data_IF_322611355313
#
_entry.id   IF_322611355313
#
_cell.length_a   1.000
_cell.length_b   1.000
_cell.length_c   1.000
_cell.angle_alpha   90.00
_cell.angle_beta   90.00
_cell.angle_gamma   90.00
#
_symmetry.space_group_name_H-M   'P 1'
#
loop_
_entity.id
_entity.type
_entity.pdbx_description
1 polymer ?
#
# COMPACT_ATOMS: atom_id res chain seq x y z
N UNK A 1 11.87 -0.97 -5.20
CA UNK A 1 13.28 -1.16 -6.13
C UNK A 1 13.34 -1.94 -7.38
N UNK A 2 13.80 -1.07 -8.21
CA UNK A 2 13.23 -1.98 -9.53
C UNK A 2 14.65 -3.31 -10.20
N UNK A 3 13.99 -4.46 -10.15
CA UNK A 3 15.14 -5.54 -10.16
C UNK A 3 15.77 -6.07 -11.49
N UNK A 4 14.66 -5.56 -12.50
CA UNK A 4 15.23 -6.20 -13.83
C UNK A 4 13.95 -5.14 -14.95
N UNK A 5 14.83 -4.67 -15.86
CA UNK A 5 14.02 -4.30 -17.06
C UNK A 5 13.36 -5.72 -17.71
N UNK A 6 12.31 -6.38 -17.88
CA UNK A 6 11.70 -7.63 -18.64
C UNK A 6 11.79 -6.97 -19.77
N UNK A 7 11.73 -6.18 -20.47
CA UNK A 7 11.94 -5.94 -22.00
C UNK A 7 11.80 -4.08 -22.61
N UNK A 8 12.67 -3.65 -23.18
CA UNK A 8 12.49 -2.70 -23.87
C UNK A 8 11.93 -3.23 -25.90
N UNK A 9 10.61 -2.64 -26.13
CA UNK A 9 10.92 -3.30 -27.29
C UNK A 9 10.21 -1.25 -28.21
N UNK A 10 11.29 -1.51 -29.55
CA UNK A 10 10.89 -0.36 -30.06
C UNK A 10 10.67 -0.69 -31.49
N UNK A 11 9.17 -0.53 -31.86
CA UNK A 11 8.96 -0.19 -33.40
C UNK A 11 9.64 0.40 -34.35
N UNK A 12 9.96 0.19 -35.30
CA UNK A 12 10.37 1.21 -36.38
C UNK A 12 9.57 1.01 -37.81
N UNK A 13 9.63 1.85 -38.75
CA UNK A 13 9.40 1.24 -39.99
C UNK A 13 10.11 2.04 -40.85
N UNK A 14 12.06 1.91 -41.21
CA UNK A 14 12.85 2.43 -41.78
C UNK A 14 12.16 3.10 -43.19
N UNK A 15 10.87 2.11 -43.63
CA UNK A 15 10.57 2.98 -45.02
C UNK A 15 9.46 3.09 -44.79
N UNK A 16 9.16 3.69 -43.77
CA UNK A 16 7.09 4.29 -43.73
C UNK A 16 6.30 3.29 -44.24
N UNK A 17 5.17 3.68 -43.03
CA UNK A 17 4.10 2.61 -43.16
C UNK A 17 3.49 2.56 -44.69
N UNK A 18 3.15 3.45 -45.95
CA UNK A 18 2.55 4.39 -46.54
C UNK A 18 2.61 3.12 -48.01
N UNK A 19 3.47 2.11 -47.52
CA UNK A 19 4.11 0.40 -48.80
C UNK A 19 2.80 -0.33 -48.98
N UNK A 20 2.00 -0.61 -47.88
CA UNK A 20 1.21 -1.50 -47.62
C UNK A 20 0.51 -1.76 -49.29
N UNK A 21 0.69 -3.35 -49.56
CA UNK A 21 0.04 -3.61 -50.67
C UNK A 21 -0.69 -5.06 -50.37
N UNK A 22 -2.27 -4.81 -50.47
CA UNK A 22 -3.15 -5.84 -50.23
C UNK A 22 -2.86 -6.80 -50.95
N UNK A 23 -3.27 -7.95 -50.61
CA UNK A 23 -2.64 -9.19 -51.03
C UNK A 23 -4.43 -9.74 -51.66
N UNK A 24 -4.72 -10.00 -52.80
CA UNK A 24 -6.12 -10.22 -53.65
C UNK A 24 -6.53 -11.74 -52.95
N UNK A 25 -6.04 -12.25 -52.37
CA UNK A 25 -6.24 -14.05 -52.31
C UNK A 25 -6.34 -14.42 -50.43
N UNK A 26 -5.74 -13.27 -49.47
CA UNK A 26 -5.54 -13.34 -48.52
C UNK A 26 -5.44 -11.94 -47.73
N UNK A 27 -5.86 -12.02 -46.15
CA UNK A 27 -5.17 -10.93 -45.11
C UNK A 27 -4.00 -10.88 -45.23
N UNK A 28 -3.26 -9.55 -45.17
CA UNK A 28 -2.21 -9.55 -44.75
C UNK A 28 -1.92 -7.89 -43.97
N UNK A 29 -0.78 -8.30 -43.22
CA UNK A 29 -0.35 -6.84 -42.77
C UNK A 29 0.47 -6.18 -43.45
N UNK A 30 0.98 -5.12 -42.70
CA UNK A 30 2.32 -4.23 -43.05
C UNK A 30 3.77 -5.22 -42.73
N UNK A 31 4.68 -5.20 -44.09
CA UNK A 31 5.74 -6.36 -43.97
C UNK A 31 7.13 -5.44 -43.85
N UNK A 32 6.85 -4.29 -43.69
CA UNK A 32 8.08 -2.88 -43.54
C UNK A 32 7.83 -2.38 -42.30
N UNK A 33 7.49 -3.62 -40.94
CA UNK A 33 7.49 -2.49 -39.92
C UNK A 33 8.15 -3.91 -38.52
N UNK A 34 9.36 -2.96 -38.07
CA UNK A 34 10.45 -4.11 -37.64
C UNK A 34 10.14 -3.96 -36.40
N UNK A 35 10.67 -4.83 -34.66
CA UNK A 35 10.10 -4.59 -33.74
C UNK A 35 11.85 -4.74 -32.97
N UNK A 36 12.29 -3.78 -32.91
CA UNK A 36 13.69 -3.84 -32.37
C UNK A 36 13.41 -4.43 -30.47
N UNK A 37 14.01 -5.68 -30.16
CA UNK A 37 13.49 -6.04 -28.75
C UNK A 37 14.60 -6.00 -28.23
N UNK A 38 14.79 -5.88 -26.49
CA UNK A 38 16.01 -5.98 -25.85
C UNK A 38 15.36 -6.68 -24.62
N UNK A 39 15.40 -7.99 -23.89
CA UNK A 39 15.22 -8.47 -22.92
C UNK A 39 16.02 -9.02 -21.73
N UNK A 40 15.48 -8.85 -20.53
CA UNK A 40 16.71 -9.11 -19.23
C UNK A 40 17.30 -8.01 -19.12
N UNK A 41 17.21 -6.86 -19.17
CA UNK A 41 18.27 -6.08 -19.03
C UNK A 41 18.07 -5.31 -17.21
N UNK A 42 19.32 -5.18 -16.99
CA UNK A 42 19.99 -4.30 -15.41
C UNK A 42 19.57 -3.29 -16.19
N UNK A 43 18.94 -2.00 -14.91
CA UNK A 43 18.47 -0.09 -15.29
C UNK A 43 19.55 0.24 -16.63
N UNK A 44 21.07 -0.15 -15.82
CA UNK A 44 21.99 0.71 -16.53
C UNK A 44 22.16 0.43 -17.92
N UNK A 45 21.87 -0.89 -18.86
CA UNK A 45 21.60 -1.42 -19.62
C UNK A 45 20.85 -0.80 -20.61
N UNK A 46 19.62 0.30 -19.68
CA UNK A 46 18.76 0.60 -20.31
C UNK A 46 19.18 1.63 -21.72
N UNK A 47 18.19 1.74 -22.63
CA UNK A 47 18.61 2.70 -23.68
C UNK A 47 17.63 3.71 -23.04
N UNK A 48 16.23 3.07 -23.02
CA UNK A 48 15.19 3.95 -22.71
C UNK A 48 15.05 4.89 -21.77
N UNK A 49 15.62 4.31 -20.49
CA UNK A 49 15.43 5.18 -18.87
C UNK A 49 16.67 5.23 -18.08
N UNK A 50 16.95 6.28 -17.84
CA UNK A 50 17.55 6.21 -16.42
C UNK A 50 17.05 6.19 -15.48
N UNK A 51 18.52 5.76 -13.82
CA UNK A 51 17.56 5.62 -13.27
C UNK A 51 17.94 7.08 -11.92
N UNK A 52 17.88 7.84 -11.75
CA UNK A 52 18.37 8.92 -10.35
C UNK A 52 17.85 8.62 -9.46
N UNK A 53 18.62 8.24 -8.45
CA UNK A 53 19.48 7.83 -6.71
C UNK A 53 19.09 9.45 -6.53
N UNK A 54 18.21 9.58 -6.22
CA UNK A 54 17.45 11.09 -4.55
C UNK A 54 18.85 11.55 -4.36
N UNK A 55 19.77 12.43 -5.07
CA UNK A 55 20.66 13.28 -4.18
C UNK A 55 20.97 14.42 -3.22
N UNK A 56 19.82 14.23 -2.45
CA UNK A 56 19.06 14.97 -1.60
C UNK A 56 19.25 14.85 -0.47
N UNK A 57 19.34 15.54 0.75
CA UNK A 57 19.70 14.94 2.34
C UNK A 57 17.82 15.01 3.15
N UNK A 58 16.88 14.19 2.02
CA UNK A 58 15.58 14.12 2.75
C UNK A 58 15.49 12.45 2.65
N UNK A 59 15.27 12.09 3.62
CA UNK A 59 15.15 10.34 3.50
C UNK A 59 13.99 9.78 3.48
N UNK A 60 13.52 10.11 1.75
CA UNK A 60 12.38 9.66 1.04
C UNK A 60 13.28 8.84 0.80
N UNK A 61 12.98 7.76 0.63
CA UNK A 61 13.23 6.13 -0.32
C UNK A 61 12.85 6.11 -2.04
N UNK A 62 12.69 7.74 -2.57
CA UNK A 62 12.04 7.76 -3.86
C UNK A 62 12.89 7.27 -4.92
N UNK A 63 12.46 6.79 -5.86
CA UNK A 63 13.58 6.41 -7.66
C UNK A 63 12.74 6.98 -8.13
N UNK A 64 13.24 7.96 -8.58
CA UNK A 64 13.06 8.95 -10.37
C UNK A 64 13.07 7.72 -11.46
N UNK A 65 12.56 7.60 -12.09
CA UNK A 65 13.52 7.14 -13.40
C UNK A 65 12.95 8.06 -14.08
N UNK A 66 13.70 8.38 -15.02
CA UNK A 66 13.57 9.44 -16.50
C UNK A 66 14.20 8.73 -17.74
N UNK A 67 12.59 9.15 -18.49
CA UNK A 67 12.91 8.46 -20.06
C UNK A 67 13.63 9.37 -20.82
N UNK A 68 14.60 8.69 -21.46
CA UNK A 68 15.90 9.63 -22.11
C UNK A 68 15.07 9.26 -23.88
N UNK A 69 16.13 10.15 -24.71
CA UNK A 69 15.71 10.28 -25.91
C UNK A 69 15.83 9.14 -26.66
N UNK A 70 16.04 7.43 -26.30
CA UNK A 70 15.38 6.91 -26.85
C UNK A 70 14.20 6.22 -26.65
N UNK A 71 13.61 6.67 -26.26
CA UNK A 71 12.06 6.54 -26.07
C UNK A 71 11.40 7.21 -26.62
N UNK A 72 10.95 6.90 -28.42
CA UNK A 72 10.12 7.08 -29.35
C UNK A 72 8.45 6.91 -28.90
N UNK A 73 7.82 7.66 -30.01
CA UNK A 73 6.77 6.61 -30.06
C UNK A 73 6.71 5.07 -30.60
N UNK A 74 5.86 4.53 -29.95
CA UNK A 74 5.68 3.25 -30.35
C UNK A 74 7.04 2.68 -29.58
N UNK A 75 8.13 2.94 -28.62
CA UNK A 75 8.54 2.18 -27.74
C UNK A 75 7.61 1.65 -26.15
N UNK A 76 7.13 0.43 -25.69
CA UNK A 76 6.86 0.14 -24.68
C UNK A 76 8.58 -0.74 -23.81
N UNK A 77 8.33 -0.35 -22.46
CA UNK A 77 8.92 -0.99 -21.29
C UNK A 77 8.71 -1.82 -20.22
N UNK A 78 8.79 -2.80 -19.66
CA UNK A 78 8.32 -3.21 -18.54
C UNK A 78 8.98 -3.19 -17.60
N UNK A 79 9.24 -2.91 -16.11
CA UNK A 79 10.10 -3.08 -15.44
C UNK A 79 9.20 -4.22 -14.52
N UNK A 80 10.23 -4.80 -13.96
CA UNK A 80 10.26 -5.98 -12.43
C UNK A 80 10.03 -4.91 -11.57
N UNK A 81 9.48 -4.90 -10.54
CA UNK A 81 9.40 -3.81 -9.72
C UNK A 81 9.13 -4.71 -7.61
N UNK A 82 10.19 -4.55 -7.03
CA UNK A 82 10.18 -5.19 -5.93
C UNK A 82 9.39 -4.22 -4.53
N UNK A 83 9.02 -4.40 -3.56
CA UNK A 83 8.96 -3.26 -2.38
C UNK A 83 10.56 -3.41 -1.85
N UNK A 84 11.08 -1.74 -1.24
CA UNK A 84 11.90 -2.23 -0.50
C UNK A 84 12.54 -3.20 0.63
N UNK A 85 13.07 -3.41 1.23
CA UNK A 85 13.71 -4.36 2.16
C UNK A 85 13.12 -3.93 3.35
N UNK A 86 13.14 -2.55 4.17
CA UNK A 86 12.12 -2.60 5.17
C UNK A 86 10.41 -2.41 4.79
N UNK A 87 9.87 -2.36 3.59
CA UNK A 87 8.88 -2.84 3.68
C UNK A 87 8.48 -3.97 3.44
N UNK A 88 9.24 -4.63 3.10
CA UNK A 88 8.84 -6.38 2.96
C UNK A 88 8.96 -6.89 4.30
N UNK A 89 9.72 -6.71 4.94
CA UNK A 89 10.22 -6.93 6.26
C UNK A 89 8.74 -6.32 7.10
N UNK A 90 8.25 -5.54 6.95
CA UNK A 90 7.01 -4.65 7.78
C UNK A 90 5.74 -5.61 7.62
N UNK A 91 5.98 -5.60 6.33
CA UNK A 91 4.37 -6.49 5.48
C UNK A 91 5.00 -7.76 5.79
N UNK A 92 5.49 -8.34 5.96
CA UNK A 92 5.62 -9.64 6.62
C UNK A 92 5.29 -9.70 8.17
N UNK A 93 5.67 -8.77 8.72
CA UNK A 93 5.19 -9.04 10.35
C UNK A 93 4.19 -9.02 10.46
N UNK A 94 3.18 -7.42 9.32
CA UNK A 94 2.16 -7.58 9.46
C UNK A 94 0.91 -8.69 8.82
N UNK A 95 1.59 -9.77 7.96
CA UNK A 95 1.01 -10.88 7.55
C UNK A 95 1.06 -11.89 8.67
N UNK A 96 2.16 -11.76 9.31
CA UNK A 96 2.62 -12.86 10.79
C UNK A 96 1.25 -12.71 11.69
N UNK A 97 1.46 -11.07 12.36
CA UNK A 97 0.21 -10.56 13.20
C UNK A 97 -1.09 -11.41 12.61
N UNK A 98 -1.54 -11.30 11.10
CA UNK A 98 -2.65 -11.37 11.16
C UNK A 98 -2.73 -12.99 10.85
N UNK A 99 -2.15 -13.88 10.86
CA UNK A 99 -2.11 -15.23 10.86
C UNK A 99 -2.49 -15.77 12.31
N UNK A 100 -2.07 -15.06 13.39
CA UNK A 100 -2.86 -15.26 14.73
C UNK A 100 -4.98 -15.12 14.60
N UNK A 101 -5.11 -14.50 13.79
CA UNK A 101 -6.44 -14.25 13.73
C UNK A 101 -7.32 -15.51 12.77
N UNK A 102 -6.51 -16.24 11.76
CA UNK A 102 -6.95 -16.88 10.98
C UNK A 102 -7.25 -18.69 11.87
N UNK A 103 -8.49 -19.23 12.43
CA UNK A 103 -8.21 -20.29 13.06
C UNK A 103 -7.61 -21.21 12.29
N UNK A 104 -6.32 -21.97 12.63
CA UNK A 104 -5.70 -23.00 12.60
C UNK A 104 -6.46 -24.67 13.02
N UNK A 105 -6.43 -25.48 12.79
CA UNK A 105 -6.98 -26.59 13.34
C UNK A 105 -5.91 -27.03 14.77
N UNK A 106 -4.45 -26.49 14.78
CA UNK A 106 -3.58 -26.66 15.57
C UNK A 106 -3.65 -25.50 16.71
N UNK A 107 -4.24 -26.40 17.72
CA UNK A 107 -4.01 -25.73 19.06
C UNK A 107 -3.10 -24.54 19.71
N UNK A 108 -2.37 -24.23 19.43
CA UNK A 108 -1.31 -23.56 19.81
C UNK A 108 -2.23 -21.87 20.32
N UNK A 109 -2.55 -21.50 21.55
CA UNK A 109 -2.89 -20.44 22.18
C UNK A 109 -2.07 -19.38 21.48
N UNK A 110 -2.34 -18.44 20.76
CA UNK A 110 -2.08 -17.51 20.39
C UNK A 110 -1.66 -16.38 21.37
N UNK A 111 -0.58 -15.32 21.31
CA UNK A 111 -0.89 -14.37 22.21
C UNK A 111 -1.78 -13.45 22.11
N UNK A 112 -2.12 -12.97 21.14
CA UNK A 112 -3.79 -12.93 20.82
C UNK A 112 -4.94 -13.20 21.52
N UNK A 113 -5.04 -14.50 21.24
CA UNK A 113 -5.69 -15.59 21.82
C UNK A 113 -5.80 -15.22 23.74
N UNK A 114 -4.85 -15.24 24.11
CA UNK A 114 -4.30 -14.90 25.66
C UNK A 114 -4.73 -13.47 25.87
N UNK A 115 -4.27 -12.37 25.02
CA UNK A 115 -4.55 -11.34 25.65
C UNK A 115 -6.44 -10.96 26.26
N UNK A 116 -7.09 -11.58 24.58
CA UNK A 116 -8.67 -11.10 24.51
C UNK A 116 -9.42 -12.42 25.72
N UNK A 117 -8.52 -13.06 26.21
CA UNK A 117 -9.16 -13.96 27.13
C UNK A 117 -9.13 -13.58 28.54
N UNK A 118 -7.77 -12.85 28.66
CA UNK A 118 -7.47 -11.67 29.98
C UNK A 118 -8.36 -10.60 30.15
N UNK A 119 -8.99 -10.19 29.17
CA UNK A 119 -9.50 -8.99 29.32
C UNK A 119 -11.04 -8.84 29.85
N UNK A 120 -11.41 -8.19 30.96
CA UNK A 120 -12.67 -8.06 31.42
C UNK A 120 -13.33 -7.14 31.04
N UNK A 121 -14.70 -7.38 30.57
CA UNK A 121 -16.19 -6.75 30.35
C UNK A 121 -15.49 -5.48 30.74
N UNK A 122 -14.99 -4.45 31.64
CA UNK A 122 -15.12 -3.35 31.73
C UNK A 122 -13.98 -2.93 30.65
N UNK A 123 -12.30 -3.93 30.75
CA UNK A 123 -11.44 -3.60 29.92
C UNK A 123 -12.18 -3.53 28.49
N UNK A 124 -12.81 -4.78 28.24
CA UNK A 124 -13.11 -4.96 26.84
C UNK A 124 -14.28 -3.56 26.35
N UNK A 125 -14.70 -3.09 27.41
CA UNK A 125 -15.83 -1.78 26.76
C UNK A 125 -14.91 -0.82 26.27
N UNK A 126 -13.54 -0.75 27.29
CA UNK A 126 -13.15 0.27 27.20
C UNK A 126 -11.99 0.33 25.47
N UNK A 127 -11.44 -0.97 25.21
CA UNK A 127 -10.98 -1.35 24.18
C UNK A 127 -11.76 -0.89 22.78
N UNK A 128 -12.85 -1.52 22.75
CA UNK A 128 -14.03 -1.57 21.41
C UNK A 128 -14.69 -0.14 21.36
N UNK A 129 -15.54 0.24 22.63
CA UNK A 129 -16.02 1.33 22.91
C UNK A 129 -15.84 2.51 23.31
N UNK A 130 -16.28 3.23 24.20
CA UNK A 130 -16.20 4.52 25.12
C UNK A 130 -16.88 6.06 23.90
N UNK A 131 -17.91 6.60 24.22
CA UNK A 131 -18.20 7.46 23.82
C UNK A 131 -17.33 9.22 24.57
N UNK A 132 -17.17 10.32 23.75
CA UNK A 132 -16.48 11.27 24.18
C UNK A 132 -17.03 11.72 25.26
N UNK A 133 -17.90 12.05 25.75
CA UNK A 133 -17.92 12.07 27.71
C UNK A 133 -17.74 11.15 28.14
N UNK A 134 -17.57 9.71 28.01
CA UNK A 134 -17.23 8.91 29.18
C UNK A 134 -15.58 8.75 28.81
N UNK A 135 -14.94 9.66 27.79
CA UNK A 135 -13.56 9.30 27.71
C UNK A 135 -12.96 10.60 27.99
N UNK A 136 -13.34 11.84 28.09
CA UNK A 136 -13.43 13.00 28.92
C UNK A 136 -13.31 12.77 30.27
N UNK A 137 -14.24 12.57 30.94
CA UNK A 137 -14.70 12.19 32.37
C UNK A 137 -13.70 11.48 33.46
N UNK A 138 -12.74 10.59 32.25
CA UNK A 138 -11.53 9.85 33.06
C UNK A 138 -10.29 10.73 33.05
N UNK A 139 -10.29 11.91 32.93
CA UNK A 139 -9.20 13.36 32.87
C UNK A 139 -8.09 13.10 32.32
N UNK A 140 -7.96 12.14 31.41
CA UNK A 140 -6.29 11.78 30.68
C UNK A 140 -6.36 12.56 29.19
N UNK A 141 -7.09 13.27 29.11
CA UNK A 141 -6.63 14.07 27.65
C UNK A 141 -7.29 13.43 26.37
N UNK A 142 -8.00 12.42 26.23
CA UNK A 142 -8.77 11.73 25.40
C UNK A 142 -9.57 11.97 24.76
N UNK A 143 -9.85 12.01 23.39
CA UNK A 143 -11.37 12.02 23.12
C UNK A 143 -11.24 11.22 21.80
N UNK A 144 -12.63 11.47 21.47
CA UNK A 144 -13.08 10.46 20.02
C UNK A 144 -12.38 11.20 18.84
N UNK A 145 -11.55 9.95 18.09
CA UNK A 145 -10.60 10.40 16.89
C UNK A 145 -11.67 11.56 15.91
N UNK A 146 -11.22 12.61 15.26
CA UNK A 146 -11.29 13.49 14.29
C UNK A 146 -10.76 12.88 13.19
N UNK A 147 -11.20 12.16 12.29
CA UNK A 147 -10.88 11.91 11.14
C UNK A 147 -10.88 13.17 10.09
N UNK A 148 -9.47 13.72 9.68
CA UNK A 148 -9.47 15.28 8.95
C UNK A 148 -10.69 14.80 7.45
N UNK A 149 -11.04 15.41 7.08
CA UNK A 149 -12.43 15.63 5.74
C UNK A 149 -13.28 14.63 5.95
N UNK A 150 -13.60 14.17 7.56
CA UNK A 150 -14.52 12.92 7.51
C UNK A 150 -15.07 13.56 9.02
N UNK A 151 -14.44 14.14 9.61
CA UNK A 151 -15.48 14.16 11.29
C UNK A 151 -14.44 13.43 11.73
N UNK A 152 -15.40 13.28 13.32
CA UNK A 152 -15.66 12.77 15.09
C UNK A 152 -16.32 11.04 14.40
N UNK A 153 -15.31 10.30 15.03
CA UNK A 153 -16.06 9.12 15.35
C UNK A 153 -17.07 9.16 16.61
N UNK A 154 -18.12 8.09 16.37
CA UNK A 154 -19.10 7.70 17.51
C UNK A 154 -18.20 7.45 18.67
N UNK A 155 -17.53 6.55 18.78
CA UNK A 155 -16.61 5.92 19.85
C UNK A 155 -14.87 6.66 19.92
N UNK A 156 -14.28 6.49 20.98
CA UNK A 156 -13.29 6.33 20.90
C UNK A 156 -12.06 5.10 20.24
N UNK A 157 -13.03 3.78 20.86
CA UNK A 157 -12.81 2.55 20.64
C UNK A 157 -12.89 2.14 19.17
N UNK A 158 -12.14 1.15 19.07
CA UNK A 158 -12.01 0.03 18.00
C UNK A 158 -13.11 0.16 16.84
N UNK A 159 -14.61 0.19 17.28
CA UNK A 159 -15.79 0.04 16.75
C UNK A 159 -16.37 1.44 16.60
N UNK A 160 -15.61 2.40 16.95
CA UNK A 160 -15.60 3.89 16.01
C UNK A 160 -15.09 3.87 14.71
N UNK A 161 -13.61 3.29 14.68
CA UNK A 161 -13.09 2.94 13.22
C UNK A 161 -13.52 2.32 12.51
N UNK A 162 -13.90 1.05 13.14
CA UNK A 162 -14.47 0.09 12.74
C UNK A 162 -16.02 -0.13 11.93
N UNK A 163 -16.69 1.10 12.71
CA UNK A 163 -18.14 1.55 11.86
C UNK A 163 -17.88 2.31 10.25
N UNK A 164 -16.24 2.86 10.22
CA UNK A 164 -16.02 3.49 9.10
C UNK A 164 -15.99 2.76 8.21
N UNK A 165 -14.66 2.06 8.60
CA UNK A 165 -14.27 1.06 7.82
C UNK A 165 -15.09 -0.12 6.92
N UNK A 166 -16.59 -0.32 7.68
CA UNK A 166 -17.26 -0.76 7.09
C UNK A 166 -17.80 -1.17 5.75
N UNK A 167 -18.11 0.27 5.35
CA UNK A 167 -18.46 0.97 4.18
C UNK A 167 -16.79 0.98 3.48
N UNK A 168 -16.46 1.58 3.60
CA UNK A 168 -14.72 1.49 2.67
C UNK A 168 -14.63 0.03 2.22
N UNK A 169 -14.31 -1.23 3.29
CA UNK A 169 -14.74 -2.47 2.55
C UNK A 169 -15.25 -3.33 1.37
N UNK A 170 -16.16 -2.73 1.78
CA UNK A 170 -17.49 -3.21 0.70
C UNK A 170 -17.33 -2.78 -0.64
N UNK A 171 -17.20 -1.08 -0.72
CA UNK A 171 -16.41 -0.55 -1.98
C UNK A 171 -14.82 -0.56 -2.40
N UNK A 172 -14.29 -1.25 -1.14
CA UNK A 172 -12.58 -0.85 -1.75
C UNK A 172 -12.14 1.00 -1.77
N UNK A 173 -13.06 1.67 -1.40
CA UNK A 173 -12.54 3.15 -1.29
C UNK A 173 -11.89 3.55 -0.63
N UNK A 174 -10.22 3.41 -1.62
CA UNK A 174 -8.96 3.87 -1.42
C UNK A 174 -9.07 5.31 -0.96
N UNK A 175 -9.55 6.26 -1.75
CA UNK A 175 -10.09 7.61 -1.68
C UNK A 175 -10.65 8.05 -0.12
N UNK A 176 -11.59 7.09 0.41
CA UNK A 176 -12.05 7.64 1.59
C UNK A 176 -10.59 8.68 2.38
N UNK A 177 -11.39 9.52 3.28
CA UNK A 177 -10.30 10.33 4.15
C UNK A 177 -9.70 9.61 5.24
N UNK A 178 -10.71 8.40 5.84
CA UNK A 178 -9.35 7.78 6.55
C UNK A 178 -8.87 7.07 5.82
N UNK A 179 -8.51 6.43 4.88
CA UNK A 179 -7.25 5.85 4.50
C UNK A 179 -6.42 6.92 3.56
N UNK A 180 -6.63 8.33 3.54
CA UNK A 180 -5.58 9.39 3.57
C UNK A 180 -5.16 9.38 4.41
N UNK A 181 -5.76 9.88 5.55
CA UNK A 181 -5.28 9.91 7.31
C UNK A 181 -3.97 8.70 7.74
N UNK A 182 -4.17 7.37 7.14
CA UNK A 182 -3.23 6.18 7.23
C UNK A 182 -1.99 6.01 5.93
N UNK A 183 -1.89 6.73 5.49
CA UNK A 183 -1.16 7.22 4.22
C UNK A 183 -0.71 8.27 4.87
N UNK A 184 -0.79 9.43 5.27
CA UNK A 184 -0.38 10.75 5.78
C UNK A 184 0.49 9.90 6.68
N UNK A 185 0.33 9.40 7.60
CA UNK A 185 0.89 9.18 9.18
C UNK A 185 0.26 8.46 10.02
N UNK A 186 0.92 8.25 10.97
CA UNK A 186 0.57 7.07 11.94
C UNK A 186 -0.15 7.52 13.08
N UNK A 187 -0.59 8.72 12.67
CA UNK A 187 -1.99 9.56 14.46
C UNK A 187 -2.68 8.39 14.85
N UNK A 188 -3.38 7.81 13.61
CA UNK A 188 -4.62 7.04 14.44
C UNK A 188 -4.28 6.00 15.19
N UNK A 189 -2.78 5.47 14.74
CA UNK A 189 -2.21 3.95 15.48
C UNK A 189 -1.95 4.08 16.76
N UNK A 190 -1.15 5.97 16.87
CA UNK A 190 -0.62 6.21 18.17
C UNK A 190 -1.35 6.40 18.99
N UNK A 191 -2.83 7.48 18.41
CA UNK A 191 -3.80 7.62 19.28
C UNK A 191 -4.32 6.66 20.16
N UNK A 192 -5.19 5.48 19.49
CA UNK A 192 -5.48 4.06 19.71
C UNK A 192 -4.20 3.62 20.64
N UNK A 193 -3.00 3.34 20.88
CA UNK A 193 -2.43 2.95 21.42
C UNK A 193 -2.04 3.51 22.95
N UNK A 194 -1.67 4.90 22.80
CA UNK A 194 -1.96 5.91 23.78
C UNK A 194 -2.71 6.18 24.94
N UNK A 195 -3.85 5.85 24.27
CA UNK A 195 -5.65 6.15 24.74
C UNK A 195 -5.38 4.63 25.91
N UNK A 196 -4.88 3.56 25.16
CA UNK A 196 -4.97 1.93 26.00
C UNK A 196 -3.74 2.11 27.11
N UNK A 197 -2.74 2.35 26.76
CA UNK A 197 -1.82 2.61 27.71
C UNK A 197 -1.99 3.89 29.02
N UNK A 198 -2.68 4.35 28.97
CA UNK A 198 -3.00 5.89 29.65
C UNK A 198 -4.09 5.26 30.93
N UNK A 199 -4.79 4.02 30.86
CA UNK A 199 -4.88 3.37 31.59
C UNK A 199 -4.18 1.74 31.97
N UNK A 200 -3.85 2.29 33.38
CA UNK A 200 -3.55 0.83 34.16
C UNK A 200 -3.61 -0.73 33.41
N UNK A 201 -5.35 -0.41 33.54
CA UNK A 201 -6.04 -2.23 33.43
C UNK A 201 -5.26 -2.40 32.39
N UNK A 202 -5.04 -1.55 31.22
CA UNK A 202 -5.17 -2.25 29.15
C UNK A 202 -3.41 -1.69 29.17
N UNK A 203 -2.53 -1.84 30.34
CA UNK A 203 -1.14 -1.59 29.62
C UNK A 203 -0.46 -3.19 29.76
N UNK A 204 -0.87 -4.02 29.67
CA UNK A 204 -0.09 -5.27 30.04
C UNK A 204 -1.15 -6.25 29.19
N UNK A 205 -2.28 -5.79 28.73
CA UNK A 205 -2.89 -6.32 27.53
C UNK A 205 -2.15 -5.48 26.03
#
# INVERSE_FOLDING_TARGET
>A
HIDEILFEMTISSPDGINNFKRNPNYINGLNNVQVNVREHLQIEQSQCVNLHSSNAKTDSNDRHITFDKYFPPGTVIAFKVSLLDNAQKSVHEVRKSLREFIPSNDSTDSIFQSLVKSLSLVELNRLLYRCSQEELADGKGFDVYEIPGHGKTVYCGLQGIMSVLEKIRLTNDLRHPLCNNLKDGNWLLDYITNRLLAQKSTQEV
#
